data_IF_666707256514
#
_entry.id   IF_666707256514
#
_cell.length_a   1.000
_cell.length_b   1.000
_cell.length_c   1.000
_cell.angle_alpha   90.00
_cell.angle_beta   90.00
_cell.angle_gamma   90.00
#
_symmetry.space_group_name_H-M   'P 1'
#
loop_
_entity.id
_entity.type
_entity.pdbx_description
1 polymer ?
#
# COMPACT_ATOMS: atom_id res chain seq x y z
N UNK A 1 -8.07 17.75 -47.82
CA UNK A 1 -6.41 18.19 -47.96
C UNK A 1 -6.37 17.89 -46.31
N UNK A 2 -5.60 16.02 -46.26
CA UNK A 2 -4.34 16.86 -46.09
C UNK A 2 -3.39 16.40 -46.96
N UNK A 3 -2.07 16.85 -46.93
CA UNK A 3 -0.79 16.61 -47.64
C UNK A 3 -0.37 16.02 -47.14
N UNK A 4 0.01 14.42 -46.98
CA UNK A 4 1.31 13.69 -46.96
C UNK A 4 2.32 13.69 -47.56
N UNK A 5 4.01 14.35 -46.92
CA UNK A 5 5.01 14.70 -47.28
C UNK A 5 5.27 13.37 -47.70
N UNK A 6 6.09 13.16 -48.90
CA UNK A 6 7.15 12.30 -48.90
C UNK A 6 8.45 12.16 -48.16
N UNK A 7 8.84 11.39 -47.23
CA UNK A 7 10.17 10.98 -46.47
C UNK A 7 10.56 10.07 -47.08
N UNK A 8 11.57 9.95 -47.54
CA UNK A 8 12.55 9.47 -48.25
C UNK A 8 12.99 7.81 -47.33
N UNK A 9 12.34 7.13 -47.38
CA UNK A 9 12.54 6.02 -46.51
C UNK A 9 13.66 5.05 -46.31
N UNK A 10 14.21 5.17 -45.38
CA UNK A 10 15.53 4.03 -44.88
C UNK A 10 14.85 2.85 -44.80
N UNK A 11 15.29 2.17 -45.26
CA UNK A 11 14.75 0.74 -45.14
C UNK A 11 16.06 0.29 -44.11
N UNK A 12 15.53 0.38 -42.94
CA UNK A 12 16.09 -0.51 -41.77
C UNK A 12 15.65 -1.97 -41.33
N UNK A 13 16.84 -3.13 -41.88
CA UNK A 13 16.17 -4.28 -41.88
C UNK A 13 16.20 -4.84 -40.40
N UNK A 14 15.34 -5.54 -40.13
CA UNK A 14 14.68 -6.47 -39.19
C UNK A 14 16.18 -6.85 -38.25
N UNK A 15 15.55 -7.21 -36.81
CA UNK A 15 16.99 -7.72 -36.08
C UNK A 15 16.78 -9.62 -36.44
N UNK A 16 18.20 -9.48 -36.97
CA UNK A 16 18.90 -10.48 -37.49
C UNK A 16 19.19 -10.87 -38.56
N UNK A 17 19.01 -9.84 -39.23
CA UNK A 17 19.48 -9.66 -41.04
C UNK A 17 20.34 -8.73 -41.37
N UNK A 18 21.30 -8.89 -41.94
CA UNK A 18 22.59 -8.25 -42.62
C UNK A 18 22.27 -7.34 -43.91
N UNK A 19 22.18 -6.33 -44.14
CA UNK A 19 22.42 -5.41 -45.05
C UNK A 19 23.61 -5.02 -46.18
N UNK A 20 22.99 -5.88 -47.08
CA UNK A 20 23.53 -5.71 -48.79
C UNK A 20 23.62 -4.34 -48.65
N UNK A 21 25.06 -4.23 -49.81
CA UNK A 21 25.45 -2.98 -50.12
C UNK A 21 24.02 -2.02 -50.90
N UNK A 22 23.64 -2.98 -52.31
CA UNK A 22 22.36 -2.98 -52.74
C UNK A 22 21.26 -2.35 -51.99
N UNK A 23 21.43 -2.43 -50.45
CA UNK A 23 20.24 -2.37 -49.59
C UNK A 23 19.24 -3.49 -49.25
N UNK A 24 19.54 -4.56 -49.82
CA UNK A 24 18.49 -6.05 -49.62
C UNK A 24 19.09 -6.42 -48.09
N UNK A 25 17.92 -6.99 -47.55
CA UNK A 25 17.99 -7.67 -46.41
C UNK A 25 18.02 -9.37 -46.33
N UNK A 26 19.38 -9.96 -46.02
CA UNK A 26 19.14 -11.18 -45.94
C UNK A 26 19.32 -11.69 -44.47
N UNK A 27 19.20 -12.72 -44.35
CA UNK A 27 19.41 -13.45 -43.44
C UNK A 27 21.03 -13.33 -42.28
N UNK A 28 21.01 -13.34 -40.87
CA UNK A 28 22.28 -13.28 -40.87
C UNK A 28 23.24 -14.44 -41.03
N UNK A 29 22.84 -15.54 -41.08
CA UNK A 29 22.99 -16.71 -41.20
C UNK A 29 23.23 -17.26 -42.67
N UNK A 30 23.39 -16.23 -43.54
CA UNK A 30 23.91 -16.05 -45.54
C UNK A 30 24.84 -15.15 -45.34
N UNK A 31 25.31 -14.55 -44.37
CA UNK A 31 26.43 -13.36 -44.22
C UNK A 31 27.60 -14.87 -44.06
N UNK A 32 28.77 -14.06 -45.54
CA UNK A 32 29.83 -15.10 -45.76
C UNK A 32 29.32 -16.95 -45.88
N UNK A 33 28.34 -17.22 -46.43
CA UNK A 33 27.84 -18.61 -46.46
C UNK A 33 28.45 -19.45 -47.74
N UNK A 34 29.75 -18.27 -48.70
CA UNK A 34 30.22 -18.82 -49.89
C UNK A 34 28.60 -18.90 -50.60
N UNK A 35 28.03 -18.23 -50.72
CA UNK A 35 26.66 -18.16 -51.62
C UNK A 35 26.72 -16.63 -52.01
N UNK A 36 26.30 -16.09 -53.03
CA UNK A 36 25.38 -15.12 -53.35
C UNK A 36 24.37 -14.49 -52.89
N UNK A 37 23.82 -14.32 -51.76
CA UNK A 37 22.44 -14.23 -51.42
C UNK A 37 21.99 -12.88 -51.56
N UNK A 38 23.04 -12.02 -51.41
CA UNK A 38 23.19 -10.41 -51.70
C UNK A 38 22.48 -9.97 -53.17
N UNK A 39 22.66 -10.94 -53.89
CA UNK A 39 22.78 -10.93 -55.32
C UNK A 39 23.74 -9.82 -56.45
N UNK A 40 24.78 -9.18 -55.11
CA UNK A 40 25.21 -8.22 -55.88
C UNK A 40 27.14 -8.44 -55.25
N UNK A 41 26.83 -10.24 -54.46
CA UNK A 41 28.16 -10.37 -53.91
C UNK A 41 28.89 -9.62 -52.81
N UNK A 42 28.08 -8.74 -52.18
CA UNK A 42 28.45 -8.01 -51.18
C UNK A 42 28.38 -8.81 -49.49
N UNK A 43 27.75 -9.95 -49.67
CA UNK A 43 27.45 -10.91 -48.34
C UNK A 43 29.25 -11.45 -48.44
N UNK A 44 29.78 -11.95 -49.46
CA UNK A 44 30.65 -12.70 -49.44
C UNK A 44 32.39 -12.04 -49.86
N UNK A 45 32.34 -11.13 -49.93
CA UNK A 45 33.31 -9.76 -50.07
C UNK A 45 33.98 -9.37 -48.81
N UNK A 46 33.54 -9.41 -47.69
CA UNK A 46 34.43 -8.72 -46.48
C UNK A 46 33.99 -9.45 -44.95
N UNK A 47 34.51 -11.35 -45.19
CA UNK A 47 33.71 -11.72 -44.07
C UNK A 47 34.77 -11.94 -42.98
N UNK A 48 35.64 -10.66 -42.93
CA UNK A 48 37.05 -10.91 -42.09
C UNK A 48 36.33 -10.01 -40.89
N UNK A 49 35.32 -8.97 -41.19
CA UNK A 49 34.81 -8.22 -39.76
C UNK A 49 33.27 -8.68 -39.82
N UNK A 50 33.47 -9.25 -38.75
CA UNK A 50 31.83 -9.84 -38.46
C UNK A 50 30.97 -8.45 -37.86
N UNK A 51 29.77 -8.21 -38.45
CA UNK A 51 28.46 -7.32 -37.60
C UNK A 51 28.79 -7.20 -36.18
N UNK A 52 28.54 -6.07 -35.44
CA UNK A 52 28.12 -6.51 -34.10
C UNK A 52 27.26 -6.68 -33.74
N UNK A 53 25.86 -6.53 -34.53
CA UNK A 53 24.69 -6.99 -34.54
C UNK A 53 24.48 -9.17 -34.41
N UNK A 54 25.73 -9.57 -35.95
CA UNK A 54 26.14 -10.78 -35.81
C UNK A 54 26.21 -11.56 -34.77
N UNK A 55 27.13 -10.97 -34.11
CA UNK A 55 28.08 -11.46 -32.56
C UNK A 55 27.33 -12.04 -31.66
N UNK A 56 25.64 -11.54 -31.96
CA UNK A 56 25.03 -12.02 -30.69
C UNK A 56 23.99 -13.69 -30.99
N UNK A 57 24.11 -13.96 -32.00
CA UNK A 57 23.11 -14.99 -33.08
C UNK A 57 24.33 -16.02 -33.74
N UNK A 58 25.68 -16.15 -34.07
CA UNK A 58 26.54 -16.59 -34.75
C UNK A 58 28.09 -16.41 -34.74
N UNK A 59 28.30 -17.66 -34.48
CA UNK A 59 29.76 -17.86 -34.18
C UNK A 59 30.45 -18.46 -35.48
N UNK A 60 31.88 -18.12 -35.20
CA UNK A 60 32.59 -18.00 -36.61
C UNK A 60 33.51 -19.35 -36.48
N UNK A 61 33.39 -20.66 -37.10
CA UNK A 61 34.23 -21.72 -37.61
C UNK A 61 35.61 -21.44 -37.66
N UNK A 62 36.54 -22.62 -37.40
CA UNK A 62 38.52 -22.40 -37.98
C UNK A 62 38.28 -21.94 -39.60
N UNK A 63 37.63 -22.42 -40.15
CA UNK A 63 37.58 -22.46 -42.15
C UNK A 63 36.81 -21.29 -42.20
N UNK A 64 36.47 -20.13 -41.04
CA UNK A 64 36.06 -18.72 -41.83
C UNK A 64 34.16 -18.46 -41.53
N UNK A 65 33.89 -19.97 -41.49
CA UNK A 65 32.43 -19.98 -42.03
C UNK A 65 31.33 -19.50 -40.61
N UNK A 66 30.38 -18.87 -40.59
CA UNK A 66 29.17 -18.48 -40.19
C UNK A 66 28.51 -19.69 -39.38
N UNK A 67 27.86 -19.86 -38.45
CA UNK A 67 26.67 -20.51 -38.13
C UNK A 67 26.26 -20.15 -36.86
N UNK A 68 25.12 -20.72 -36.83
CA UNK A 68 24.30 -20.06 -35.92
C UNK A 68 24.93 -20.57 -34.28
N UNK A 69 24.42 -19.69 -33.46
CA UNK A 69 25.49 -20.09 -32.27
C UNK A 69 24.64 -21.48 -31.55
N UNK A 70 23.63 -21.68 -31.78
CA UNK A 70 22.50 -22.92 -31.66
C UNK A 70 23.20 -24.20 -32.35
N UNK A 71 24.09 -24.16 -33.28
CA UNK A 71 24.44 -25.05 -33.56
C UNK A 71 26.01 -25.04 -33.22
N UNK A 72 26.80 -24.59 -32.31
CA UNK A 72 27.58 -25.05 -31.50
C UNK A 72 27.43 -26.57 -30.69
N UNK A 73 28.39 -27.01 -30.89
CA UNK A 73 28.55 -28.26 -29.86
C UNK A 73 26.71 -28.91 -30.02
N UNK A 74 26.01 -29.48 -31.13
CA UNK A 74 24.93 -29.84 -31.51
C UNK A 74 25.47 -31.07 -31.81
N UNK A 75 26.22 -31.85 -31.75
CA UNK A 75 27.03 -33.41 -31.95
C UNK A 75 26.84 -33.17 -33.95
N UNK A 76 26.84 -32.44 -34.28
CA UNK A 76 26.70 -32.12 -35.88
C UNK A 76 27.63 -31.12 -36.46
N UNK A 77 28.18 -31.74 -36.98
CA UNK A 77 29.51 -30.84 -38.27
C UNK A 77 28.43 -30.40 -38.82
N UNK A 78 28.59 -29.05 -38.69
CA UNK A 78 27.98 -27.99 -39.33
C UNK A 78 28.56 -26.86 -39.63
N UNK A 79 30.04 -26.86 -39.08
CA UNK A 79 31.11 -26.05 -39.96
C UNK A 79 31.91 -26.85 -41.15
N UNK A 80 31.58 -27.96 -41.05
CA UNK A 80 32.05 -28.92 -42.02
C UNK A 80 33.66 -29.26 -41.55
N UNK A 81 34.34 -29.02 -40.86
CA UNK A 81 35.74 -28.94 -40.14
C UNK A 81 35.85 -29.58 -38.59
N UNK A 82 34.77 -29.81 -38.29
CA UNK A 82 34.23 -30.19 -37.12
C UNK A 82 34.50 -29.19 -36.07
N UNK A 83 35.18 -27.94 -36.18
CA UNK A 83 35.33 -26.84 -34.93
C UNK A 83 34.02 -26.21 -34.46
N UNK A 84 33.25 -26.30 -34.64
CA UNK A 84 31.78 -26.06 -34.03
C UNK A 84 31.50 -26.92 -32.68
N UNK A 85 32.34 -28.67 -32.56
CA UNK A 85 32.40 -29.13 -32.23
C UNK A 85 33.67 -29.36 -30.81
N UNK A 86 34.35 -28.21 -31.25
CA UNK A 86 35.45 -28.62 -30.38
C UNK A 86 35.69 -27.36 -28.98
N UNK A 87 35.41 -27.91 -27.85
CA UNK A 87 35.63 -27.44 -26.65
C UNK A 87 36.36 -26.15 -26.12
N UNK A 88 36.98 -25.70 -26.93
CA UNK A 88 38.16 -24.80 -26.67
C UNK A 88 38.63 -23.82 -27.73
N UNK A 89 37.26 -22.59 -28.54
CA UNK A 89 37.30 -21.89 -28.99
C UNK A 89 37.16 -20.63 -28.20
N UNK A 90 38.36 -19.77 -28.11
CA UNK A 90 38.29 -17.94 -27.27
C UNK A 90 37.15 -17.41 -28.22
N UNK A 91 36.21 -17.53 -27.68
CA UNK A 91 35.14 -16.83 -27.86
C UNK A 91 33.55 -17.14 -27.37
N UNK A 92 33.82 -18.37 -26.99
CA UNK A 92 32.38 -18.62 -25.76
C UNK A 92 33.18 -18.24 -24.24
N UNK A 93 32.83 -17.20 -24.12
CA UNK A 93 32.10 -16.16 -23.15
C UNK A 93 30.38 -16.78 -22.57
N UNK A 94 30.10 -17.81 -22.00
CA UNK A 94 28.40 -17.71 -22.30
C UNK A 94 27.70 -16.32 -21.60
N UNK A 95 27.22 -15.66 -22.18
CA UNK A 95 26.95 -14.30 -21.74
C UNK A 95 25.96 -15.04 -20.78
N UNK A 96 26.11 -14.65 -19.52
CA UNK A 96 25.75 -14.81 -18.08
C UNK A 96 24.28 -13.56 -18.02
N UNK A 97 23.21 -14.14 -18.85
CA UNK A 97 21.79 -13.80 -18.44
C UNK A 97 21.36 -13.91 -16.97
N UNK A 98 21.34 -12.31 -16.00
CA UNK A 98 21.15 -12.39 -14.88
C UNK A 98 19.79 -12.61 -14.94
N UNK A 99 18.95 -13.64 -14.07
CA UNK A 99 17.91 -13.87 -13.41
C UNK A 99 16.76 -14.11 -14.95
N UNK A 100 17.04 -14.14 -15.59
CA UNK A 100 15.61 -14.33 -17.03
C UNK A 100 16.46 -15.18 -17.62
N UNK A 101 15.61 -16.37 -17.83
CA UNK A 101 15.73 -17.49 -18.65
C UNK A 101 16.59 -17.72 -19.64
N UNK A 102 17.36 -19.12 -19.45
CA UNK A 102 18.11 -19.73 -19.94
C UNK A 102 17.63 -20.85 -20.38
N UNK A 103 17.92 -21.06 -22.07
CA UNK A 103 17.43 -22.75 -22.87
C UNK A 103 18.73 -22.87 -23.28
N UNK A 104 20.06 -23.00 -22.47
CA UNK A 104 20.86 -23.10 -23.22
C UNK A 104 21.78 -23.86 -22.61
N UNK A 105 21.56 -25.85 -22.47
CA UNK A 105 21.79 -26.21 -21.39
C UNK A 105 21.33 -27.33 -20.86
N UNK A 106 20.01 -27.22 -21.08
CA UNK A 106 18.79 -27.55 -20.11
C UNK A 106 18.72 -29.08 -20.50
N UNK A 107 18.87 -30.66 -19.28
CA UNK A 107 18.53 -31.38 -18.91
C UNK A 107 17.30 -32.14 -20.39
N UNK A 108 16.38 -31.02 -20.10
CA UNK A 108 14.97 -30.78 -20.68
C UNK A 108 14.41 -29.82 -21.27
N UNK A 109 13.59 -29.78 -21.43
CA UNK A 109 12.86 -28.05 -22.17
C UNK A 109 12.14 -27.72 -21.05
N UNK A 110 12.78 -27.29 -20.08
CA UNK A 110 13.10 -27.13 -18.91
C UNK A 110 13.79 -25.72 -18.49
N UNK A 111 13.89 -24.26 -17.58
CA UNK A 111 14.60 -23.73 -17.35
C UNK A 111 15.54 -24.32 -16.49
N UNK A 112 16.64 -23.30 -16.59
CA UNK A 112 17.62 -23.79 -15.79
C UNK A 112 18.28 -22.77 -14.68
N UNK A 113 18.30 -22.70 -13.58
CA UNK A 113 18.64 -21.57 -12.58
C UNK A 113 20.12 -21.68 -11.85
N UNK A 114 20.66 -20.35 -11.82
CA UNK A 114 21.85 -20.26 -11.36
C UNK A 114 21.87 -20.23 -10.52
N UNK A 115 22.86 -20.92 -9.40
CA UNK A 115 23.11 -20.92 -7.98
C UNK A 115 21.90 -21.07 -7.12
N UNK A 116 21.28 -22.33 -7.68
CA UNK A 116 19.90 -22.05 -6.47
C UNK A 116 19.99 -24.15 -6.18
N UNK A 117 20.84 -24.49 -6.53
CA UNK A 117 21.51 -25.71 -5.92
C UNK A 117 21.16 -26.84 -5.99
N UNK A 118 20.53 -26.81 -7.33
CA UNK A 118 19.84 -28.10 -8.36
C UNK A 118 20.77 -28.05 -9.74
N UNK A 119 21.21 -29.39 -9.90
CA UNK A 119 22.28 -29.68 -11.22
C UNK A 119 20.49 -29.30 -12.47
N UNK A 120 20.90 -28.43 -13.44
CA UNK A 120 19.66 -28.45 -14.32
C UNK A 120 20.68 -28.43 -15.85
N UNK A 121 21.61 -28.10 -15.80
CA UNK A 121 22.34 -28.14 -16.71
C UNK A 121 23.77 -29.05 -16.66
N UNK A 122 23.93 -29.72 -18.06
CA UNK A 122 24.60 -30.97 -18.66
C UNK A 122 25.56 -31.00 -18.11
N UNK A 123 26.15 -29.59 -18.03
CA UNK A 123 27.64 -29.08 -17.90
C UNK A 123 27.98 -28.74 -16.41
N UNK A 124 27.20 -28.88 -15.59
CA UNK A 124 27.28 -28.24 -14.29
C UNK A 124 27.61 -26.55 -14.11
N UNK A 125 27.38 -26.42 -14.75
CA UNK A 125 27.64 -25.00 -15.23
C UNK A 125 26.93 -23.61 -14.68
N UNK A 126 25.49 -24.17 -14.07
CA UNK A 126 24.37 -23.38 -13.80
C UNK A 126 25.32 -23.34 -11.94
N UNK A 127 25.72 -24.16 -11.59
CA UNK A 127 25.93 -24.83 -9.77
C UNK A 127 27.49 -24.59 -9.22
N UNK A 128 28.31 -25.34 -10.83
CA UNK A 128 29.80 -25.61 -10.32
C UNK A 128 30.64 -24.81 -11.30
N UNK A 129 32.00 -24.68 -10.57
CA UNK A 129 32.90 -23.69 -11.79
C UNK A 129 33.11 -22.24 -11.11
N UNK A 130 32.88 -22.08 -10.04
CA UNK A 130 33.29 -20.09 -9.46
C UNK A 130 32.12 -19.43 -9.95
N UNK A 131 31.09 -20.26 -10.14
CA UNK A 131 30.02 -19.01 -10.49
C UNK A 131 28.78 -18.96 -9.34
N UNK A 132 28.82 -19.45 -8.15
CA UNK A 132 28.24 -19.13 -7.25
C UNK A 132 29.30 -18.52 -6.19
N UNK A 133 28.52 -17.66 -5.10
CA UNK A 133 29.52 -17.45 -3.46
C UNK A 133 29.43 -18.43 -2.91
N UNK A 134 29.10 -19.02 -2.99
CA UNK A 134 29.24 -20.85 -2.34
C UNK A 134 29.33 -21.89 -3.30
N UNK A 135 30.49 -22.85 -3.43
CA UNK A 135 30.48 -24.04 -4.07
C UNK A 135 29.17 -24.80 -3.60
N UNK A 136 28.64 -25.82 -4.44
CA UNK A 136 27.81 -26.90 -4.02
C UNK A 136 28.73 -28.28 -3.55
N UNK A 137 28.33 -28.69 -2.33
CA UNK A 137 28.90 -29.87 -2.35
C UNK A 137 28.94 -30.97 -3.74
N UNK A 138 28.14 -31.32 -4.18
CA UNK A 138 27.71 -31.75 -5.22
C UNK A 138 28.98 -31.73 -6.12
N UNK A 139 29.05 -30.77 -6.36
CA UNK A 139 30.59 -30.37 -7.65
C UNK A 139 31.62 -31.22 -7.47
N UNK A 140 31.63 -31.58 -6.27
CA UNK A 140 32.90 -32.58 -6.00
C UNK A 140 32.43 -34.06 -6.58
N UNK A 141 31.20 -34.39 -7.31
CA UNK A 141 30.78 -35.41 -7.40
C UNK A 141 30.51 -35.48 -8.99
N UNK A 142 31.14 -34.34 -9.17
CA UNK A 142 30.93 -34.08 -11.28
C UNK A 142 30.84 -35.48 -11.94
N UNK A 143 31.68 -36.24 -11.71
CA UNK A 143 32.23 -37.29 -12.50
C UNK A 143 30.79 -38.57 -12.02
N UNK A 144 30.49 -38.50 -11.32
CA UNK A 144 29.07 -39.96 -11.08
C UNK A 144 27.81 -39.18 -11.44
N UNK A 145 27.59 -37.69 -11.84
CA UNK A 145 26.73 -37.42 -12.61
C UNK A 145 26.52 -37.36 -13.99
N UNK A 146 28.03 -37.94 -14.54
CA UNK A 146 27.60 -37.90 -16.08
C UNK A 146 28.13 -38.89 -16.89
N UNK A 147 26.42 -39.82 -16.16
CA UNK A 147 26.57 -40.68 -17.57
C UNK A 147 25.31 -40.83 -18.29
N UNK A 148 25.78 -41.31 -19.55
CA UNK A 148 24.39 -40.65 -20.87
C UNK A 148 23.64 -40.10 -20.98
N UNK A 149 23.34 -38.96 -20.73
CA UNK A 149 22.12 -38.42 -21.39
C UNK A 149 20.75 -37.99 -20.34
N UNK A 150 21.03 -38.24 -19.17
CA UNK A 150 20.39 -37.31 -17.84
C UNK A 150 21.14 -37.59 -16.40
N UNK A 151 21.46 -36.10 -16.11
CA UNK A 151 21.10 -35.71 -14.80
C UNK A 151 21.40 -36.59 -13.84
N UNK A 152 21.52 -37.46 -12.79
CA UNK A 152 21.15 -38.91 -12.24
C UNK A 152 22.27 -39.20 -11.46
N UNK A 153 22.15 -39.39 -10.34
CA UNK A 153 22.80 -39.74 -8.99
C UNK A 153 22.32 -41.15 -8.60
N UNK A 154 23.37 -42.28 -8.59
CA UNK A 154 23.14 -43.71 -8.38
C UNK A 154 23.54 -43.66 -6.62
N UNK A 155 23.27 -44.23 -6.01
CA UNK A 155 23.51 -44.17 -4.55
C UNK A 155 23.97 -45.77 -4.68
N UNK A 156 25.00 -46.08 -3.26
CA UNK A 156 25.23 -48.00 -3.32
C UNK A 156 24.11 -48.68 -2.65
N UNK A 157 22.85 -48.37 -2.88
CA UNK A 157 21.48 -48.90 -2.96
C UNK A 157 20.29 -48.99 -3.45
N UNK A 158 21.56 -48.70 -5.02
CA UNK A 158 20.76 -48.66 -6.55
C UNK A 158 19.54 -47.63 -6.55
N UNK A 159 20.08 -46.90 -5.13
CA UNK A 159 18.27 -45.46 -5.44
C UNK A 159 19.28 -44.61 -6.78
N UNK A 160 18.54 -44.16 -7.85
CA UNK A 160 18.20 -42.92 -8.37
C UNK A 160 17.62 -42.12 -8.14
N UNK A 161 18.82 -40.69 -7.26
CA UNK A 161 18.77 -39.25 -7.60
C UNK A 161 18.59 -38.88 -8.61
N UNK A 162 17.36 -38.00 -9.20
CA UNK A 162 17.29 -36.87 -10.15
C UNK A 162 17.75 -35.86 -9.23
N UNK A 163 17.93 -34.55 -9.98
CA UNK A 163 17.89 -33.07 -9.95
C UNK A 163 16.67 -32.43 -9.16
N UNK A 164 15.38 -33.24 -9.21
CA UNK A 164 13.99 -33.00 -8.99
C UNK A 164 13.89 -33.66 -7.39
N UNK A 165 14.33 -34.59 -6.94
CA UNK A 165 14.57 -34.78 -5.38
C UNK A 165 16.39 -34.14 -5.10
N UNK A 166 16.86 -33.22 -5.60
CA UNK A 166 17.70 -32.41 -5.05
C UNK A 166 17.08 -31.16 -4.73
N UNK A 167 17.54 -31.09 -3.17
CA UNK A 167 16.92 -29.58 -2.81
C UNK A 167 14.96 -29.72 -2.73
N UNK A 168 13.92 -30.78 -2.78
CA UNK A 168 13.24 -30.90 -2.64
C UNK A 168 11.97 -30.95 -1.10
N UNK A 169 13.03 -31.17 -0.20
CA UNK A 169 12.91 -31.00 1.27
C UNK A 169 12.96 -32.27 1.91
N UNK A 170 12.71 -32.82 1.44
CA UNK A 170 12.59 -34.75 2.02
C UNK A 170 13.56 -35.83 1.36
N UNK A 171 14.52 -35.91 2.78
CA UNK A 171 15.54 -36.79 2.42
C UNK A 171 14.87 -38.30 1.74
N UNK A 172 15.18 -38.90 0.79
CA UNK A 172 15.25 -39.87 -0.78
C UNK A 172 15.53 -40.97 0.62
N UNK A 173 15.14 -42.28 0.27
CA UNK A 173 15.97 -43.60 0.65
C UNK A 173 17.54 -43.93 0.08
N UNK A 174 18.33 -43.25 0.00
CA UNK A 174 19.83 -42.87 -0.69
C UNK A 174 20.56 -43.67 0.35
N UNK A 175 21.09 -44.47 0.33
CA UNK A 175 21.84 -44.79 1.37
C UNK A 175 23.34 -45.38 1.22
N UNK A 176 24.63 -44.86 1.49
CA UNK A 176 24.96 -43.89 2.38
C UNK A 176 24.38 -42.78 1.90
N UNK A 177 23.55 -41.70 3.29
CA UNK A 177 23.03 -40.86 3.29
C UNK A 177 24.10 -39.50 2.38
N UNK A 178 23.34 -39.24 1.34
CA UNK A 178 24.47 -37.98 0.25
C UNK A 178 24.03 -36.63 1.17
N UNK A 179 25.38 -35.69 1.25
CA UNK A 179 24.87 -34.71 1.84
C UNK A 179 24.65 -33.73 1.08
N UNK A 180 24.70 -33.88 0.00
CA UNK A 180 24.39 -32.38 -1.20
C UNK A 180 22.72 -32.63 -1.25
N UNK A 181 22.26 -33.69 -1.30
CA UNK A 181 20.91 -33.84 -1.33
C UNK A 181 19.70 -32.32 -0.63
N UNK A 182 20.09 -32.46 0.30
CA UNK A 182 19.52 -31.16 1.07
C UNK A 182 20.33 -30.34 1.66
N UNK A 183 21.73 -30.51 1.25
CA UNK A 183 22.38 -29.01 2.27
C UNK A 183 22.49 -27.72 0.79
N UNK A 184 22.84 -26.76 1.48
CA UNK A 184 23.00 -25.27 0.06
C UNK A 184 22.32 -25.23 -0.61
N UNK A 185 20.91 -25.52 -0.25
CA UNK A 185 19.99 -24.47 -1.29
C UNK A 185 19.41 -23.75 -1.27
N UNK A 186 19.57 -22.46 -2.31
CA UNK A 186 19.91 -21.30 -2.16
C UNK A 186 18.56 -20.41 -2.13
N UNK A 187 17.58 -21.56 -2.83
CA UNK A 187 15.62 -21.29 -2.98
C UNK A 187 15.16 -21.82 -1.86
N UNK A 188 15.86 -22.22 -0.29
CA UNK A 188 15.08 -22.74 0.90
C UNK A 188 15.02 -22.36 1.83
N UNK A 189 15.01 -22.17 2.86
CA UNK A 189 14.79 -22.03 4.20
C UNK A 189 14.95 -23.02 5.25
N UNK A 190 15.93 -23.17 6.38
CA UNK A 190 15.83 -24.63 7.37
C UNK A 190 15.59 -24.33 8.70
N UNK A 191 14.22 -25.08 9.02
CA UNK A 191 13.48 -24.81 10.12
C UNK A 191 14.44 -24.70 11.11
N UNK A 192 14.79 -25.99 11.43
CA UNK A 192 15.50 -26.30 12.37
C UNK A 192 17.61 -26.46 12.42
N UNK A 193 18.16 -25.64 13.48
CA UNK A 193 19.67 -25.29 13.57
C UNK A 193 19.57 -26.95 13.14
N UNK A 194 19.66 -27.66 13.21
CA UNK A 194 19.88 -29.95 12.78
C UNK A 194 19.59 -29.59 11.08
N UNK A 195 19.14 -28.67 10.12
CA UNK A 195 19.44 -28.71 8.89
C UNK A 195 18.65 -29.64 7.82
N UNK A 196 18.11 -30.49 8.49
CA UNK A 196 17.25 -31.85 8.24
C UNK A 196 15.71 -31.48 7.45
N UNK A 197 15.18 -30.44 7.56
CA UNK A 197 13.97 -30.20 7.11
C UNK A 197 13.88 -29.08 6.65
N UNK A 198 14.08 -28.64 4.96
CA UNK A 198 13.64 -27.23 5.00
C UNK A 198 12.36 -26.99 3.75
N UNK A 199 11.99 -25.64 4.20
CA UNK A 199 10.81 -25.50 3.09
C UNK A 199 11.19 -23.93 2.29
N UNK A 200 10.54 -24.36 1.56
CA UNK A 200 10.79 -22.94 0.07
C UNK A 200 10.84 -21.73 0.82
N UNK A 201 11.79 -20.84 0.24
CA UNK A 201 11.81 -18.93 0.91
C UNK A 201 10.31 -18.59 0.71
N UNK A 202 9.40 -19.06 -0.54
CA UNK A 202 8.55 -18.29 -0.14
C UNK A 202 7.39 -18.76 1.21
N UNK A 203 7.82 -19.53 1.94
CA UNK A 203 6.55 -20.03 2.89
C UNK A 203 7.52 -19.35 3.67
N UNK A 204 8.57 -18.17 3.87
CA UNK A 204 9.05 -18.20 5.17
C UNK A 204 8.37 -16.64 4.88
N UNK A 205 7.95 -16.06 5.90
CA UNK A 205 7.42 -14.63 6.50
C UNK A 205 6.14 -14.51 5.68
N UNK A 206 5.26 -16.02 5.27
CA UNK A 206 4.17 -15.91 4.57
C UNK A 206 3.15 -15.76 5.65
N UNK A 207 2.95 -15.66 6.59
CA UNK A 207 1.81 -15.39 7.70
C UNK A 207 1.22 -16.66 8.28
N UNK A 208 1.91 -17.86 8.28
CA UNK A 208 1.52 -19.05 8.32
C UNK A 208 2.61 -20.03 9.03
N UNK A 209 2.79 -20.78 9.90
CA UNK A 209 3.43 -21.52 10.30
C UNK A 209 3.79 -23.05 9.58
N UNK A 210 4.45 -22.77 8.92
CA UNK A 210 5.12 -24.13 7.79
C UNK A 210 6.04 -24.85 8.61
N UNK A 211 7.29 -24.35 9.20
CA UNK A 211 7.84 -24.89 10.24
C UNK A 211 7.68 -25.41 11.54
N UNK A 212 7.68 -26.49 11.94
CA UNK A 212 7.28 -27.27 13.11
C UNK A 212 7.93 -26.08 14.61
N UNK A 213 8.90 -25.42 14.34
CA UNK A 213 9.44 -24.47 15.24
C UNK A 213 9.40 -23.55 15.16
N UNK A 214 8.41 -23.11 14.21
CA UNK A 214 7.91 -21.37 14.01
C UNK A 214 9.02 -20.52 13.34
N UNK A 215 10.04 -21.30 13.40
CA UNK A 215 11.56 -20.33 12.78
C UNK A 215 11.04 -19.30 11.47
N UNK A 216 10.36 -20.17 10.70
CA UNK A 216 9.62 -19.34 9.06
C UNK A 216 8.65 -18.08 9.44
N UNK A 217 8.22 -17.97 10.88
CA UNK A 217 7.60 -16.26 11.60
C UNK A 217 8.77 -15.34 12.21
N UNK A 218 9.49 -16.41 12.78
CA UNK A 218 10.23 -15.86 13.80
C UNK A 218 11.38 -14.75 12.90
N UNK A 219 10.49 -13.38 13.24
CA UNK A 219 11.42 -12.57 12.56
C UNK A 219 11.19 -12.02 11.40
N UNK A 220 10.01 -11.28 11.06
CA UNK A 220 9.53 -10.87 9.99
C UNK A 220 9.81 -9.23 9.46
N UNK A 221 10.81 -8.67 9.38
CA UNK A 221 10.67 -7.00 9.24
C UNK A 221 9.83 -7.02 7.76
N UNK A 222 9.27 -6.12 8.20
CA UNK A 222 7.87 -5.07 7.44
C UNK A 222 6.42 -6.36 7.11
N UNK A 223 6.08 -7.23 8.69
CA UNK A 223 4.59 -7.69 8.49
C UNK A 223 4.19 -7.27 10.38
N UNK A 224 2.79 -7.12 10.26
CA UNK A 224 2.52 -6.94 11.40
C UNK A 224 1.67 -8.61 11.67
N UNK A 225 2.29 -8.44 13.15
CA UNK A 225 1.22 -10.07 14.04
C UNK A 225 0.09 -9.78 14.44
N UNK A 226 -0.74 -10.71 14.22
CA UNK A 226 -1.71 -10.50 14.75
C UNK A 226 -1.62 -10.76 16.11
N UNK A 227 -2.80 -10.59 17.14
CA UNK A 227 -2.62 -10.19 18.34
C UNK A 227 -3.31 -11.93 19.21
N UNK A 228 -4.16 -12.70 18.01
CA UNK A 228 -4.61 -14.14 18.85
C UNK A 228 -3.52 -14.94 18.23
N UNK A 229 -2.70 -15.01 17.19
CA UNK A 229 -1.89 -15.33 16.27
C UNK A 229 -2.52 -16.74 15.96
N UNK A 230 -3.43 -16.49 15.26
CA UNK A 230 -3.96 -17.60 14.66
C UNK A 230 -4.26 -17.14 12.56
N UNK A 231 -3.89 -18.20 12.46
CA UNK A 231 -4.11 -18.39 10.75
C UNK A 231 -4.63 -17.28 10.01
N UNK A 232 -4.09 -16.28 9.17
CA UNK A 232 -2.85 -16.15 9.62
C UNK A 232 -2.43 -15.31 10.60
N UNK A 233 -1.05 -15.49 11.23
CA UNK A 233 -0.28 -14.96 12.48
C UNK A 233 0.27 -13.85 11.84
N UNK A 234 0.92 -13.32 11.11
CA UNK A 234 1.09 -12.35 10.65
C UNK A 234 0.40 -11.84 8.95
N UNK A 235 0.00 -10.49 8.90
CA UNK A 235 -0.14 -9.90 7.68
C UNK A 235 1.07 -8.93 7.03
N UNK A 236 1.04 -8.63 5.94
CA UNK A 236 2.26 -7.51 5.51
C UNK A 236 1.32 -6.68 6.27
N UNK A 237 2.42 -5.54 6.64
CA UNK A 237 1.83 -3.93 6.87
C UNK A 237 1.32 -3.21 5.70
N UNK A 238 1.17 -3.44 4.80
CA UNK A 238 0.23 -2.44 3.85
C UNK A 238 -1.11 -2.70 4.10
N UNK A 239 -1.35 -4.29 4.97
CA UNK A 239 -2.66 -4.45 5.02
C UNK A 239 -3.15 -4.06 6.78
N UNK A 240 -2.36 -2.95 7.13
CA UNK A 240 -2.72 -2.43 8.34
C UNK A 240 -3.62 -1.00 7.80
N UNK A 241 -4.76 -1.08 8.84
CA UNK A 241 -5.75 0.17 8.80
C UNK A 241 -5.99 0.45 7.65
N UNK A 242 -6.21 -0.90 6.12
CA UNK A 242 -6.93 -0.80 5.20
C UNK A 242 -8.59 -0.92 5.12
N UNK A 243 -9.29 -0.90 6.23
CA UNK A 243 -10.97 -0.97 5.82
C UNK A 243 -11.11 -2.69 6.26
N UNK A 244 -9.79 -3.16 5.79
CA UNK A 244 -10.42 -4.91 5.49
C UNK A 244 -9.76 -5.74 6.84
N UNK A 245 -10.60 -6.78 7.21
CA UNK A 245 -10.24 -7.24 8.13
C UNK A 245 -9.64 -8.72 7.89
N UNK A 246 -8.03 -8.55 7.76
CA UNK A 246 -7.17 -9.75 7.16
C UNK A 246 -6.72 -10.48 8.24
N UNK A 247 -6.20 -9.59 9.62
CA UNK A 247 -6.28 -10.54 11.00
C UNK A 247 -7.83 -11.40 11.55
N UNK A 248 -8.11 -12.49 11.84
CA UNK A 248 -9.26 -13.31 12.13
C UNK A 248 -9.39 -12.19 12.85
N UNK A 249 -9.03 -11.60 14.34
CA UNK A 249 -9.43 -10.89 15.24
C UNK A 249 -9.28 -9.77 14.61
N UNK A 250 -8.94 -8.90 13.81
CA UNK A 250 -9.38 -7.76 13.41
C UNK A 250 -8.21 -6.47 14.29
N UNK A 251 -7.06 -7.33 14.33
CA UNK A 251 -5.84 -6.22 15.32
C UNK A 251 -5.23 -5.85 14.06
N UNK A 252 -4.72 -5.78 12.71
CA UNK A 252 -4.50 -5.35 11.90
C UNK A 252 -5.30 -3.83 11.80
N UNK A 253 -6.62 -3.91 11.38
CA UNK A 253 -7.43 -2.53 12.03
C UNK A 253 -7.50 -1.94 13.18
N UNK A 254 -7.45 -2.75 14.22
CA UNK A 254 -7.97 -2.26 15.43
C UNK A 254 -7.04 -2.84 16.27
N UNK A 255 -5.65 -2.38 16.75
CA UNK A 255 -4.32 -2.79 16.90
C UNK A 255 -4.78 -2.87 18.77
N UNK A 256 -3.89 -3.76 19.57
CA UNK A 256 -3.68 -3.43 21.37
C UNK A 256 -3.11 -2.15 21.67
N UNK A 257 -2.43 -1.32 20.86
CA UNK A 257 -1.67 -0.16 21.28
C UNK A 257 -2.56 0.83 20.72
N UNK A 258 -3.37 1.15 20.20
CA UNK A 258 -4.64 2.27 19.68
C UNK A 258 -4.83 3.42 21.19
N UNK A 259 -4.52 2.83 22.24
CA UNK A 259 -5.08 3.30 23.25
C UNK A 259 -4.06 5.16 23.29
N UNK A 260 -4.04 5.54 22.35
CA UNK A 260 -3.46 7.09 22.20
C UNK A 260 -3.87 8.02 23.33
N UNK A 261 -5.24 8.20 23.82
CA UNK A 261 -5.63 9.33 24.90
C UNK A 261 -6.27 8.92 25.57
N UNK A 262 -6.32 9.94 26.77
CA UNK A 262 -7.12 9.49 28.08
C UNK A 262 -8.39 9.53 28.12
N UNK A 263 -8.83 9.97 27.19
CA UNK A 263 -10.63 10.26 26.62
C UNK A 263 -10.89 9.08 26.03
N UNK A 264 -10.64 8.57 24.91
CA UNK A 264 -11.10 7.27 24.35
C UNK A 264 -10.37 6.20 24.29
N UNK A 265 -10.97 5.28 23.92
CA UNK A 265 -10.11 4.25 24.27
C UNK A 265 -10.42 2.95 22.77
N UNK A 266 -9.42 1.82 22.17
CA UNK A 266 -10.21 1.38 20.94
C UNK A 266 -11.48 1.12 21.28
N UNK A 267 -12.35 0.62 22.28
CA UNK A 267 -13.07 0.04 22.50
C UNK A 267 -14.85 0.72 22.85
N UNK A 268 -14.19 2.02 23.45
CA UNK A 268 -15.16 3.26 24.00
C UNK A 268 -14.72 4.47 23.40
N UNK A 269 -15.44 5.30 22.68
CA UNK A 269 -15.93 6.63 22.70
C UNK A 269 -15.40 7.32 23.38
N UNK A 270 -15.86 6.93 25.20
CA UNK A 270 -15.37 7.86 26.11
C UNK A 270 -14.81 6.67 27.11
N UNK A 271 -13.77 6.37 27.37
CA UNK A 271 -13.41 5.55 27.95
C UNK A 271 -13.64 5.26 29.57
N UNK A 272 -13.71 6.44 30.40
CA UNK A 272 -13.63 7.34 31.55
C UNK A 272 -15.19 6.76 32.12
N UNK A 273 -15.24 5.48 32.05
CA UNK A 273 -16.62 5.16 33.26
C UNK A 273 -17.12 6.55 34.11
N UNK A 274 -16.24 7.25 34.43
CA UNK A 274 -16.92 8.57 35.25
C UNK A 274 -17.42 9.40 34.53
N UNK A 275 -16.47 9.93 33.22
CA UNK A 275 -17.14 10.94 31.98
C UNK A 275 -18.24 10.49 31.46
N UNK A 276 -18.45 8.83 31.32
CA UNK A 276 -19.81 8.18 30.83
C UNK A 276 -21.11 8.79 32.03
N UNK A 277 -20.76 7.59 32.97
CA UNK A 277 -22.23 8.41 33.82
C UNK A 277 -22.42 9.68 34.40
N UNK A 278 -21.18 11.15 34.38
CA UNK A 278 -21.44 12.71 34.45
C UNK A 278 -22.51 13.19 33.25
N UNK A 279 -21.95 12.63 31.93
CA UNK A 279 -22.46 13.11 30.91
C UNK A 279 -24.16 12.97 31.02
N UNK A 280 -24.39 11.90 31.46
CA UNK A 280 -25.88 11.03 31.20
C UNK A 280 -26.63 12.31 32.47
N UNK A 281 -25.94 12.62 33.84
CA UNK A 281 -26.51 13.27 34.88
C UNK A 281 -26.57 14.92 33.83
N UNK A 282 -25.40 15.43 33.57
CA UNK A 282 -25.66 16.62 32.99
C UNK A 282 -26.09 17.28 31.75
N UNK A 283 -26.36 15.95 30.85
CA UNK A 283 -27.87 16.44 30.11
C UNK A 283 -29.01 16.33 30.57
N UNK A 284 -29.03 15.26 31.82
CA UNK A 284 -30.26 15.34 32.15
C UNK A 284 -31.10 16.36 33.17
N UNK A 285 -29.96 16.84 33.68
CA UNK A 285 -30.12 18.17 34.31
C UNK A 285 -30.32 19.41 33.24
N UNK A 286 -29.74 19.26 32.47
CA UNK A 286 -29.68 20.68 31.50
C UNK A 286 -30.84 20.73 30.91
N UNK A 287 -31.44 19.28 30.25
CA UNK A 287 -32.80 19.00 29.78
C UNK A 287 -33.90 19.77 30.13
N UNK A 288 -34.18 18.86 31.91
CA UNK A 288 -35.42 19.06 32.68
C UNK A 288 -35.03 20.73 33.04
N UNK A 289 -33.98 20.73 33.83
CA UNK A 289 -33.79 22.13 34.55
C UNK A 289 -33.95 23.27 33.46
N UNK A 290 -33.45 23.55 32.26
CA UNK A 290 -33.95 24.60 31.73
C UNK A 290 -34.81 24.48 30.88
N UNK A 291 -35.51 23.12 30.45
CA UNK A 291 -36.99 23.03 30.15
C UNK A 291 -38.09 23.50 31.05
N UNK A 292 -37.74 23.74 31.86
CA UNK A 292 -38.74 24.16 33.56
C UNK A 292 -38.43 25.60 33.16
N UNK A 293 -37.64 26.31 32.92
CA UNK A 293 -37.29 27.63 32.83
C UNK A 293 -37.88 28.39 32.13
N UNK A 294 -37.63 27.28 30.57
CA UNK A 294 -38.74 28.16 29.61
C UNK A 294 -39.95 27.91 30.06
N UNK A 295 -40.36 26.76 30.37
CA UNK A 295 -42.12 27.21 30.63
C UNK A 295 -42.25 27.97 31.23
N UNK A 296 -42.17 27.74 32.82
CA UNK A 296 -42.31 29.19 33.49
C UNK A 296 -42.11 30.46 33.30
N UNK A 297 -41.20 30.76 32.04
CA UNK A 297 -41.54 32.02 31.41
C UNK A 297 -42.09 31.95 30.41
N UNK A 298 -42.70 31.60 29.75
CA UNK A 298 -43.54 31.58 29.07
C UNK A 298 -44.87 31.57 29.46
N UNK A 299 -45.61 30.60 30.73
CA UNK A 299 -46.22 30.73 31.36
C UNK A 299 -46.73 32.21 32.16
N UNK A 300 -45.54 33.33 32.34
CA UNK A 300 -45.56 34.14 33.06
C UNK A 300 -45.52 35.34 31.96
N UNK A 301 -45.37 34.95 30.72
CA UNK A 301 -45.43 36.56 29.34
C UNK A 301 -46.90 37.19 29.97
N UNK A 302 -47.50 36.70 30.68
CA UNK A 302 -48.76 38.11 30.71
C UNK A 302 -48.79 39.06 31.98
N UNK A 303 -47.94 38.32 32.77
CA UNK A 303 -47.77 38.99 34.27
C UNK A 303 -46.29 39.87 33.95
N UNK A 304 -45.36 39.30 33.26
CA UNK A 304 -44.11 40.16 32.96
C UNK A 304 -44.55 41.43 31.73
N UNK A 305 -45.70 41.26 31.25
CA UNK A 305 -46.15 42.38 30.25
C UNK A 305 -46.72 43.65 31.02
N UNK A 306 -46.69 43.57 32.47
CA UNK A 306 -47.38 44.88 33.69
C UNK A 306 -46.18 45.06 34.26
N UNK A 307 -44.97 44.10 34.16
CA UNK A 307 -43.86 44.26 35.06
C UNK A 307 -43.17 45.77 34.66
N UNK A 308 -41.92 46.38 35.39
CA UNK A 308 -41.01 47.08 34.91
C UNK A 308 -40.37 46.91 33.93
N UNK A 309 -39.38 47.89 33.36
CA UNK A 309 -38.66 47.31 31.90
C UNK A 309 -36.96 46.47 32.10
N UNK A 310 -37.19 46.98 33.51
CA UNK A 310 -35.52 46.30 33.86
C UNK A 310 -36.22 44.67 34.26
N UNK A 311 -37.46 44.45 34.67
CA UNK A 311 -37.23 43.09 35.06
C UNK A 311 -37.51 42.28 33.92
N UNK A 312 -38.89 43.00 32.50
CA UNK A 312 -38.67 42.65 31.61
C UNK A 312 -37.89 42.22 30.75
N UNK A 313 -36.49 42.78 30.89
CA UNK A 313 -34.98 42.72 29.99
C UNK A 313 -34.58 41.36 30.37
N UNK A 314 -34.40 41.19 32.02
CA UNK A 314 -33.15 40.01 32.72
C UNK A 314 -34.27 38.60 32.12
N UNK A 315 -35.60 39.13 32.51
CA UNK A 315 -36.35 37.67 32.16
C UNK A 315 -36.18 37.30 30.13
N UNK A 316 -35.94 38.16 29.85
CA UNK A 316 -35.72 37.80 28.10
C UNK A 316 -34.71 37.19 28.49
N UNK A 317 -33.48 37.46 29.09
CA UNK A 317 -32.20 37.41 28.39
C UNK A 317 -32.12 36.29 29.42
N UNK A 318 -32.36 36.06 30.65
CA UNK A 318 -32.48 34.60 31.20
C UNK A 318 -33.21 33.37 30.24
N UNK A 319 -34.64 33.59 29.27
CA UNK A 319 -35.21 32.83 28.78
C UNK A 319 -34.08 32.71 27.52
N UNK A 320 -33.45 33.34 26.84
CA UNK A 320 -32.08 33.04 25.70
C UNK A 320 -31.28 32.01 26.42
N UNK A 321 -30.90 32.54 27.62
CA UNK A 321 -29.85 31.59 28.23
C UNK A 321 -30.18 30.34 28.16
N UNK A 322 -31.53 30.10 28.84
CA UNK A 322 -32.15 28.28 28.88
C UNK A 322 -32.18 28.17 27.81
N UNK A 323 -32.36 28.68 26.73
CA UNK A 323 -32.92 28.00 25.14
C UNK A 323 -31.44 27.63 24.71
N UNK A 324 -30.36 27.94 24.93
CA UNK A 324 -29.30 27.81 24.68
C UNK A 324 -28.54 27.00 25.51
N UNK A 325 -28.63 26.76 27.26
CA UNK A 325 -28.47 25.46 28.25
C UNK A 325 -29.26 24.18 27.43
N UNK A 326 -30.55 24.29 27.34
CA UNK A 326 -31.22 23.55 26.57
C UNK A 326 -30.62 22.36 25.22
N UNK A 327 -30.27 23.53 24.40
CA UNK A 327 -29.78 23.08 23.12
C UNK A 327 -28.19 22.32 23.46
N UNK A 328 -27.62 22.92 24.37
CA UNK A 328 -25.99 21.81 25.05
C UNK A 328 -26.71 20.65 25.79
N UNK A 329 -27.44 20.72 26.67
CA UNK A 329 -28.33 19.57 27.31
C UNK A 329 -28.82 19.09 25.99
N UNK A 330 -29.38 18.68 24.54
CA UNK A 330 -29.72 17.96 23.42
C UNK A 330 -28.32 17.16 22.90
N UNK A 331 -27.22 18.59 22.79
CA UNK A 331 -26.18 17.91 22.06
C UNK A 331 -25.50 16.95 23.15
N UNK A 332 -25.53 17.30 24.46
CA UNK A 332 -24.71 16.24 25.51
C UNK A 332 -25.44 14.80 25.29
N UNK A 333 -26.82 14.82 25.08
CA UNK A 333 -27.62 13.49 25.44
C UNK A 333 -27.81 12.43 23.82
N UNK A 334 -27.31 12.95 23.44
CA UNK A 334 -26.88 12.57 21.68
C UNK A 334 -26.03 11.94 21.74
N UNK A 335 -24.82 12.57 22.12
CA UNK A 335 -23.16 12.36 22.78
C UNK A 335 -23.11 11.31 23.32
N UNK A 336 -24.36 11.01 24.62
CA UNK A 336 -24.33 9.86 25.32
C UNK A 336 -24.96 8.78 24.97
N UNK A 337 -26.03 8.91 23.71
CA UNK A 337 -26.15 7.63 23.39
C UNK A 337 -25.33 6.78 22.46
N UNK A 338 -24.71 7.58 21.57
CA UNK A 338 -23.73 7.30 20.48
C UNK A 338 -22.80 6.54 21.45
N UNK A 339 -22.14 7.16 22.56
CA UNK A 339 -21.02 6.70 23.53
C UNK A 339 -21.33 5.12 23.99
N UNK A 340 -23.04 5.00 23.95
CA UNK A 340 -23.68 3.35 24.36
C UNK A 340 -23.15 2.48 22.69
N UNK A 341 -24.09 3.09 22.01
CA UNK A 341 -23.97 2.65 20.59
C UNK A 341 -23.15 2.02 20.25
N UNK A 342 -21.64 2.55 20.07
CA UNK A 342 -20.44 2.33 20.17
C UNK A 342 -19.38 1.65 21.12
N UNK A 343 -20.48 1.24 21.73
CA UNK A 343 -19.66 0.31 23.30
C UNK A 343 -19.12 -1.24 22.23
N UNK A 344 -17.83 -1.15 22.81
CA UNK A 344 -16.99 -2.44 22.11
C UNK A 344 -16.66 -2.42 20.62
N UNK A 345 -17.12 -1.56 20.43
CA UNK A 345 -16.38 -1.71 18.73
C UNK A 345 -15.85 -0.06 18.25
N UNK A 346 -15.83 0.70 19.17
CA UNK A 346 -15.75 2.10 18.43
C UNK A 346 -14.63 2.54 17.46
N UNK A 347 -13.54 1.89 17.73
CA UNK A 347 -12.60 1.54 16.90
C UNK A 347 -12.83 1.43 15.21
N UNK A 348 -13.64 0.71 14.70
CA UNK A 348 -14.63 0.06 13.75
C UNK A 348 -15.60 1.78 12.81
N UNK A 349 -15.73 2.56 14.22
CA UNK A 349 -17.34 3.48 14.19
C UNK A 349 -16.54 4.65 14.05
N UNK A 350 -15.19 4.96 14.56
CA UNK A 350 -14.62 6.26 14.77
C UNK A 350 -14.65 7.08 13.65
N UNK A 351 -13.81 6.21 12.64
CA UNK A 351 -13.71 7.23 11.05
C UNK A 351 -15.17 7.57 10.29
N UNK A 352 -16.16 6.86 10.47
CA UNK A 352 -17.54 6.75 9.90
C UNK A 352 -18.30 7.83 10.56
N UNK A 353 -18.43 8.03 12.38
CA UNK A 353 -18.50 9.20 12.68
C UNK A 353 -18.02 10.48 13.21
N UNK A 354 -16.94 10.05 12.83
CA UNK A 354 -15.81 11.23 12.68
C UNK A 354 -15.77 12.17 11.29
N UNK A 355 -16.11 11.61 10.05
CA UNK A 355 -16.55 12.12 8.58
C UNK A 355 -18.30 12.25 8.27
N UNK A 356 -18.92 11.83 9.37
CA UNK A 356 -20.57 11.77 9.10
C UNK A 356 -21.18 12.83 9.93
N UNK A 357 -22.45 13.29 8.59
CA UNK A 357 -23.10 13.91 9.11
C UNK A 357 -23.53 14.37 10.42
N UNK A 358 -23.71 13.31 10.33
CA UNK A 358 -24.29 13.74 12.15
C UNK A 358 -23.14 14.42 13.34
N UNK A 359 -22.03 13.69 13.40
CA UNK A 359 -21.05 14.62 13.89
C UNK A 359 -20.98 16.12 13.70
N UNK A 360 -20.67 15.93 12.31
CA UNK A 360 -21.11 17.83 11.48
C UNK A 360 -22.13 18.39 12.36
N UNK A 361 -23.12 17.93 12.02
CA UNK A 361 -24.47 18.65 12.88
C UNK A 361 -24.32 18.68 14.07
N UNK A 362 -23.40 18.02 15.18
CA UNK A 362 -23.56 17.48 16.71
C UNK A 362 -22.56 19.23 16.83
N UNK A 363 -21.33 19.45 16.28
CA UNK A 363 -20.56 20.38 16.02
C UNK A 363 -21.09 22.07 15.94
N UNK A 364 -22.04 21.76 15.16
CA UNK A 364 -22.86 22.81 14.73
C UNK A 364 -23.54 23.41 15.86
N UNK A 365 -24.42 22.09 16.50
CA UNK A 365 -25.60 22.43 17.80
C UNK A 365 -24.55 23.00 18.54
N UNK A 366 -23.19 22.03 19.26
CA UNK A 366 -22.88 22.36 20.27
C UNK A 366 -21.56 24.04 20.14
N UNK A 367 -22.02 24.83 18.96
CA UNK A 367 -20.80 25.48 18.75
C UNK A 367 -21.98 26.47 19.00
N UNK A 368 -23.27 26.68 18.29
CA UNK A 368 -24.36 27.83 18.93
C UNK A 368 -24.60 27.74 20.20
N UNK A 369 -24.44 26.46 20.86
CA UNK A 369 -25.23 26.47 22.15
C UNK A 369 -23.92 26.66 23.37
N UNK A 370 -23.00 26.89 22.97
CA UNK A 370 -21.62 27.48 23.78
C UNK A 370 -21.85 28.75 23.35
N UNK A 371 -21.54 29.70 22.58
CA UNK A 371 -21.29 30.63 22.24
C UNK A 371 -22.91 31.49 22.33
N UNK A 372 -23.56 31.01 22.20
CA UNK A 372 -25.12 31.83 22.61
C UNK A 372 -25.02 32.29 24.24
N UNK A 373 -24.89 31.00 24.86
CA UNK A 373 -24.61 31.26 26.55
C UNK A 373 -23.27 32.25 26.51
N UNK A 374 -21.75 32.23 26.18
CA UNK A 374 -20.93 33.18 26.28
C UNK A 374 -21.30 34.93 26.01
N UNK A 375 -22.20 35.01 25.10
CA UNK A 375 -22.75 36.46 24.65
C UNK A 375 -24.07 36.67 25.60
N UNK A 376 -25.29 35.88 25.55
CA UNK A 376 -25.68 36.39 26.49
C UNK A 376 -25.30 36.89 27.81
N UNK A 377 -24.26 36.14 28.84
CA UNK A 377 -23.69 36.01 30.15
C UNK A 377 -23.24 37.29 29.65
N UNK A 378 -22.16 38.03 28.74
CA UNK A 378 -21.69 39.06 28.37
C UNK A 378 -22.83 40.21 28.55
N UNK A 379 -23.85 40.02 27.77
CA UNK A 379 -24.89 40.97 27.88
C UNK A 379 -25.34 41.68 29.29
N UNK A 380 -25.87 39.82 29.96
CA UNK A 380 -26.24 40.07 31.20
C UNK A 380 -25.16 41.02 32.60
N UNK A 381 -24.18 40.89 32.33
CA UNK A 381 -23.05 41.14 33.01
C UNK A 381 -22.97 42.85 32.70
N UNK A 382 -22.94 43.31 31.29
CA UNK A 382 -22.78 44.06 30.91
C UNK A 382 -23.92 44.91 31.66
N UNK A 383 -25.35 44.96 31.72
CA UNK A 383 -26.61 45.21 31.91
C UNK A 383 -26.35 45.77 33.80
N UNK A 384 -25.94 44.55 34.06
CA UNK A 384 -25.95 44.46 35.69
C UNK A 384 -24.71 45.51 36.06
N UNK A 385 -23.88 45.62 35.23
CA UNK A 385 -23.03 46.89 35.33
C UNK A 385 -23.31 48.09 35.63
N UNK A 386 -24.17 48.14 33.82
CA UNK A 386 -24.60 49.13 33.95
C UNK A 386 -26.00 50.05 34.74
N UNK A 387 -26.54 49.30 35.50
CA UNK A 387 -27.37 48.83 36.45
C UNK A 387 -26.92 49.43 37.87
N UNK A 388 -25.84 49.14 37.89
CA UNK A 388 -25.29 49.28 39.40
C UNK A 388 -23.98 50.62 39.34
N UNK A 389 -23.43 51.51 38.05
CA UNK A 389 -22.81 52.37 38.19
C UNK A 389 -23.92 53.62 37.24
N UNK A 390 -25.04 53.19 36.83
CA UNK A 390 -25.88 54.51 36.38
C UNK A 390 -27.54 53.89 37.10
N UNK A 391 -27.42 54.28 38.14
CA UNK A 391 -29.20 54.13 38.74
C UNK A 391 -30.08 54.41 37.94
N UNK A 392 -29.97 56.01 37.71
CA UNK A 392 -31.17 56.74 37.71
C UNK A 392 -31.42 56.58 35.96
N UNK A 393 -30.39 56.40 35.29
CA UNK A 393 -30.52 56.07 33.81
C UNK A 393 -30.74 55.06 33.27
N UNK A 394 -30.42 53.74 34.34
CA UNK A 394 -31.20 52.42 33.40
C UNK A 394 -32.17 52.17 33.28
N UNK A 395 -33.41 52.95 34.03
CA UNK A 395 -34.43 53.28 33.53
C UNK A 395 -34.81 53.88 32.53
N UNK A 396 -34.07 54.59 31.60
CA UNK A 396 -34.28 54.87 30.32
C UNK A 396 -33.83 54.36 29.60
N UNK A 397 -33.22 52.88 29.97
CA UNK A 397 -32.73 51.82 28.69
C UNK A 397 -34.09 51.06 27.90
N UNK A 398 -33.97 51.12 26.73
CA UNK A 398 -35.22 50.77 25.96
C UNK A 398 -35.02 49.46 25.48
N UNK A 399 -35.82 48.41 25.99
CA UNK A 399 -35.86 47.48 25.77
C UNK A 399 -35.60 46.37 24.39
N UNK A 400 -36.01 47.67 23.01
CA UNK A 400 -35.00 47.60 21.77
C UNK A 400 -33.59 47.26 21.46
N UNK A 401 -32.81 47.63 22.60
CA UNK A 401 -31.88 47.42 22.67
C UNK A 401 -30.79 46.34 22.69
N UNK A 402 -31.62 45.35 24.26
CA UNK A 402 -31.36 44.78 24.32
C UNK A 402 -32.03 43.29 23.63
N UNK A 403 -32.78 43.40 22.67
CA UNK A 403 -33.20 42.43 21.52
C UNK A 403 -32.71 42.76 20.22
N UNK A 404 -32.28 43.98 20.40
CA UNK A 404 -30.75 44.08 19.03
C UNK A 404 -29.47 43.22 19.45
N UNK A 405 -29.17 43.13 20.91
CA UNK A 405 -27.47 42.63 21.56
C UNK A 405 -28.34 41.22 21.15
N UNK A 406 -29.30 40.50 21.61
CA UNK A 406 -29.71 38.95 21.30
C UNK A 406 -29.66 38.61 20.12
N UNK A 407 -30.25 39.56 19.16
CA UNK A 407 -30.32 38.98 17.98
C UNK A 407 -28.67 39.16 17.00
N UNK A 408 -27.96 40.05 17.49
CA UNK A 408 -26.62 40.16 16.81
C UNK A 408 -25.46 38.86 17.68
N UNK A 409 -25.87 38.53 18.78
CA UNK A 409 -25.12 37.08 19.38
C UNK A 409 -25.56 35.98 18.52
N UNK A 410 -26.97 36.13 18.61
CA UNK A 410 -27.68 34.19 18.04
C UNK A 410 -26.47 34.53 16.44
N UNK A 411 -26.79 35.41 15.65
CA UNK A 411 -26.41 35.97 14.11
C UNK A 411 -24.93 35.66 14.34
N UNK A 412 -24.15 36.26 15.50
CA UNK A 412 -22.89 36.06 15.44
C UNK A 412 -22.18 34.79 15.93
N UNK A 413 -22.83 33.80 16.49
CA UNK A 413 -23.08 31.91 17.05
C UNK A 413 -23.36 31.73 15.73
N UNK A 414 -24.56 31.56 15.28
CA UNK A 414 -24.62 31.22 13.87
C UNK A 414 -23.50 31.03 12.19
N UNK A 415 -23.15 32.50 12.54
CA UNK A 415 -22.07 32.36 11.55
C UNK A 415 -20.97 31.69 11.98
N UNK A 416 -20.74 31.69 13.27
CA UNK A 416 -19.28 30.86 13.31
C UNK A 416 -19.31 29.36 13.48
N UNK A 417 -20.79 29.11 13.87
CA UNK A 417 -20.82 27.33 13.79
C UNK A 417 -21.09 26.72 12.25
N UNK A 418 -21.88 27.60 11.17
CA UNK A 418 -21.41 27.35 9.87
C UNK A 418 -20.50 27.73 9.24
N UNK A 419 -19.40 28.61 9.54
CA UNK A 419 -18.34 28.73 9.19
C UNK A 419 -17.43 27.59 8.42
N UNK A 420 -17.19 26.51 9.66
CA UNK A 420 -16.56 24.94 9.02
C UNK A 420 -17.38 24.21 8.12
N UNK A 421 -17.96 24.72 7.58
CA UNK A 421 -19.45 23.58 6.53
C UNK A 421 -19.06 24.46 5.20
N UNK A 422 -19.15 25.85 4.97
CA UNK A 422 -18.89 26.37 4.26
C UNK A 422 -17.35 25.94 3.14
N UNK A 423 -17.46 25.36 1.96
CA UNK A 423 -16.51 24.78 1.33
C UNK A 423 -15.51 25.70 1.04
N UNK A 424 -15.43 27.38 1.12
CA UNK A 424 -14.66 28.25 0.65
C UNK A 424 -13.67 28.16 1.88
N UNK A 425 -14.13 27.97 3.02
CA UNK A 425 -13.42 27.87 4.24
C UNK A 425 -13.25 26.70 4.97
N UNK A 426 -14.05 25.65 4.36
CA UNK A 426 -13.06 24.25 4.57
C UNK A 426 -12.02 23.96 4.97
N UNK A 427 -11.04 23.98 3.57
CA UNK A 427 -10.12 23.85 3.18
C UNK A 427 -8.65 24.98 3.92
N UNK A 428 -9.17 25.62 4.89
CA UNK A 428 -8.16 26.19 6.23
C UNK A 428 -8.26 25.50 7.09
N UNK A 429 -10.14 24.79 7.56
CA UNK A 429 -10.41 24.54 8.80
C UNK A 429 -10.11 23.13 9.03
N UNK A 430 -10.09 22.19 7.73
CA UNK A 430 -9.57 21.08 7.81
C UNK A 430 -8.60 20.43 7.45
N UNK A 431 -7.59 19.69 8.21
CA UNK A 431 -6.63 19.52 8.75
C UNK A 431 -6.12 18.27 7.89
N UNK A 432 -6.98 17.41 7.56
CA UNK A 432 -6.71 16.18 6.37
C UNK A 432 -7.99 15.90 5.44
N UNK A 433 -7.58 14.73 4.29
CA UNK A 433 -8.70 14.24 3.54
C UNK A 433 -8.82 13.24 3.54
N UNK A 434 -10.42 12.50 3.71
CA UNK A 434 -10.31 11.09 3.54
C UNK A 434 -9.61 10.69 2.48
N UNK A 435 -8.93 9.38 2.11
CA UNK A 435 -8.65 9.16 1.04
C UNK A 435 -8.36 7.41 1.04
N UNK A 436 -9.47 6.87 0.90
CA UNK A 436 -9.36 5.40 0.85
C UNK A 436 -8.63 4.90 -0.38
N UNK A 437 -7.09 4.37 0.11
CA UNK A 437 -5.81 4.24 -0.96
C UNK A 437 -5.09 2.98 -0.72
N UNK A 438 -4.58 2.39 -0.85
CA UNK A 438 -3.80 1.41 -1.02
C UNK A 438 -2.49 1.73 -1.00
N UNK A 439 -2.55 2.95 -1.29
CA UNK A 439 -1.49 3.69 -1.62
C UNK A 439 -0.93 4.64 0.03
N UNK A 440 -1.40 4.36 0.78
CA UNK A 440 -1.44 5.42 1.74
C UNK A 440 -1.75 4.84 3.28
N UNK A 441 -0.42 4.42 4.06
CA UNK A 441 -0.43 3.60 5.24
C UNK A 441 -1.73 4.47 6.21
N UNK A 442 -2.36 6.03 5.98
CA UNK A 442 -3.35 6.34 6.49
C UNK A 442 -4.06 6.70 5.71
N UNK A 443 -6.02 6.49 6.53
CA UNK A 443 -6.94 6.85 6.35
C UNK A 443 -7.17 8.55 5.70
N UNK A 444 -6.43 9.26 6.47
CA UNK A 444 -6.49 10.61 6.67
C UNK A 444 -5.30 11.11 6.09
N UNK A 445 -5.43 11.57 5.09
CA UNK A 445 -3.94 12.22 4.62
C UNK A 445 -4.20 13.72 4.85
N UNK A 446 -3.52 14.72 5.06
CA UNK A 446 -3.51 15.94 5.17
C UNK A 446 -3.43 16.46 4.06
N UNK A 447 -4.35 17.36 3.98
CA UNK A 447 -5.00 17.83 3.02
C UNK A 447 -3.29 18.58 2.32
N UNK A 448 -2.03 18.71 2.71
CA UNK A 448 -0.96 19.59 1.48
C UNK A 448 -0.92 18.06 1.46
N UNK A 449 -0.60 17.00 2.10
CA UNK A 449 -0.02 16.07 1.37
C UNK A 449 -0.57 15.81 -0.07
N UNK A 450 -2.19 15.36 -0.10
CA UNK A 450 -3.22 15.05 -0.91
C UNK A 450 -2.67 16.38 -1.96
N UNK A 451 -2.38 17.22 -1.56
CA UNK A 451 -2.10 18.62 -2.97
C UNK A 451 -0.88 18.34 -3.64
N UNK A 452 -0.13 18.09 -3.24
CA UNK A 452 1.69 17.52 -3.24
C UNK A 452 1.37 16.48 -4.60
N UNK A 453 0.50 15.29 -3.98
CA UNK A 453 -0.01 14.02 -4.91
C UNK A 453 -0.87 14.58 -6.32
N UNK A 454 -1.66 15.65 -5.97
CA UNK A 454 -2.49 15.75 -6.80
C UNK A 454 -1.85 16.55 -8.20
N UNK A 455 -0.57 17.59 -7.45
CA UNK A 455 0.09 18.66 -8.42
C UNK A 455 1.32 17.51 -9.10
N UNK A 456 1.42 16.68 -8.63
CA UNK A 456 2.38 15.71 -9.12
C UNK A 456 1.94 15.27 -10.35
N UNK A 457 0.25 14.19 -9.92
CA UNK A 457 -0.53 13.48 -11.21
C UNK A 457 -0.83 14.54 -12.18
N UNK A 458 -0.97 16.09 -12.06
CA UNK A 458 -1.67 16.71 -13.11
C UNK A 458 0.21 16.81 -13.63
N UNK A 459 0.98 16.74 -13.92
CA UNK A 459 1.60 16.89 -14.81
C UNK A 459 1.87 15.63 -15.75
N UNK A 460 1.30 14.62 -15.00
CA UNK A 460 1.72 12.98 -16.25
C UNK A 460 -0.13 13.05 -16.65
N UNK A 461 -1.09 13.69 -15.94
CA UNK A 461 -2.12 13.43 -17.17
C UNK A 461 -3.18 15.05 -17.38
N UNK A 462 -3.12 15.42 -18.55
CA UNK A 462 -3.17 16.92 -18.74
C UNK A 462 -4.44 17.00 -18.59
N UNK A 463 -5.69 16.36 -18.17
CA UNK A 463 -7.06 16.65 -18.06
C UNK A 463 -8.04 15.82 -16.96
N UNK A 464 -7.27 15.97 -15.83
CA UNK A 464 -7.70 15.83 -14.41
C UNK A 464 -8.62 16.37 -13.87
N UNK A 465 -9.55 17.69 -14.39
CA UNK A 465 -10.21 18.50 -13.92
C UNK A 465 -11.54 17.52 -13.17
N UNK A 466 -12.00 16.84 -13.70
CA UNK A 466 -13.06 15.71 -13.84
C UNK A 466 -12.85 14.77 -12.52
N UNK A 467 -12.03 14.64 -11.74
CA UNK A 467 -11.78 13.59 -10.88
C UNK A 467 -12.42 14.17 -9.60
N UNK A 468 -12.32 15.70 -9.26
CA UNK A 468 -12.94 16.48 -7.69
C UNK A 468 -14.26 16.49 -8.00
N UNK A 469 -14.82 16.43 -8.80
CA UNK A 469 -16.46 16.91 -9.23
C UNK A 469 -17.21 15.79 -8.61
N UNK A 470 -16.75 14.38 -8.70
CA UNK A 470 -17.92 13.46 -8.31
C UNK A 470 -17.48 12.98 -7.00
N UNK A 471 -17.23 13.78 -6.18
CA UNK A 471 -17.08 13.35 -4.46
C UNK A 471 -18.18 13.51 -3.95
N UNK A 472 -19.34 14.59 -4.39
CA UNK A 472 -20.58 14.58 -3.58
C UNK A 472 -21.92 13.89 -3.83
N UNK A 473 -21.58 13.00 -3.48
CA UNK A 473 -22.89 11.64 -3.74
C UNK A 473 -22.94 10.91 -1.97
#
# INVERSE_FOLDING_TARGET
RPQNYAEEGTVACTRGTYKCENTACIAAENFCNHRDDCGDGSDETNCNVVPTILKIISTQCNNGKCINMLFACNRKDDCGDGSDEIRDQPGLKCSFGKRDDIYAGAVSNRKAYQCDGKPECYDLSDECGGVCDTEQEFCRFQKFFLNSSSLVYTCENNYTLTSEDICDGKWSPCQPRVSFEESQCDGRHFCNATGLISIDKAFVCNGYFDCNDFSDESFCPNRFNCTTGTNPSSVPSTFTFDDFSDCADSSDECPPKLDSDMISSRNEMISSVFLRVWLWIMATVAIFGNGYVIVKTISRKNKLIKSSIVSKMNHFLIFNLAISDFLMGLYLIIIAVYSVLFSGRYCFEDEKWRTGLTCQYLGILSTIASETSVFILCVLTLLRLHGVFMPLQSQNLKFKYVVIAVITAWSSAFALAFLPVYPGFADTVVEGAWLPSKFFNSTIVSLSSVRKFTDQIGVYVPNSTELLEGGNA
#
